data_IF_143045930041
#
_entry.id   IF_143045930041
#
_cell.length_a   1.000
_cell.length_b   1.000
_cell.length_c   1.000
_cell.angle_alpha   90.00
_cell.angle_beta   90.00
_cell.angle_gamma   90.00
#
_symmetry.space_group_name_H-M   'P 1'
#
loop_
_entity.id
_entity.type
_entity.pdbx_description
1 polymer ?
#
# COMPACT_ATOMS: atom_id res chain seq x y z
N UNK A 1 18.59 13.16 8.20
CA UNK A 1 19.70 11.84 8.85
C UNK A 1 19.08 10.38 8.03
N UNK A 2 20.18 9.47 7.15
CA UNK A 2 20.13 8.82 6.28
C UNK A 2 20.93 7.30 6.90
N UNK A 3 21.01 6.99 8.22
CA UNK A 3 21.58 6.31 8.88
C UNK A 3 20.32 5.61 9.90
N UNK A 4 19.64 4.82 9.05
CA UNK A 4 18.87 3.71 10.14
C UNK A 4 18.00 4.12 11.50
N UNK A 5 17.82 5.62 11.44
CA UNK A 5 16.90 5.75 12.84
C UNK A 5 15.10 5.53 12.02
N UNK A 6 14.27 5.23 12.33
CA UNK A 6 13.18 4.88 12.36
C UNK A 6 12.22 6.30 12.38
N UNK A 7 11.00 6.97 12.38
CA UNK A 7 10.74 7.64 13.00
C UNK A 7 10.06 7.76 14.44
N UNK A 8 9.44 5.86 14.06
CA UNK A 8 9.11 5.71 15.20
C UNK A 8 9.99 5.83 16.49
N UNK A 9 11.39 5.64 16.34
CA UNK A 9 12.65 5.74 16.79
C UNK A 9 12.50 7.29 17.85
N UNK A 10 12.27 8.74 16.67
CA UNK A 10 12.45 9.71 16.85
C UNK A 10 11.27 10.01 18.20
N UNK A 11 10.27 9.78 17.29
CA UNK A 11 8.77 9.66 18.26
C UNK A 11 8.88 9.54 19.51
N UNK A 12 9.45 8.51 20.00
CA UNK A 12 9.88 7.81 21.17
C UNK A 12 10.96 8.47 21.64
N UNK A 13 11.92 9.08 21.22
CA UNK A 13 12.95 9.91 21.96
C UNK A 13 12.27 11.04 22.19
N UNK A 14 11.52 11.72 21.49
CA UNK A 14 10.88 13.28 21.73
C UNK A 14 10.01 12.85 23.03
N UNK A 15 9.39 11.89 22.84
CA UNK A 15 8.55 11.41 23.99
C UNK A 15 8.77 11.49 25.72
N UNK A 16 10.12 10.55 25.97
CA UNK A 16 10.96 10.09 27.00
C UNK A 16 11.66 11.42 27.39
N UNK A 17 11.92 12.44 26.29
CA UNK A 17 12.55 13.67 26.65
C UNK A 17 11.28 14.80 27.26
N UNK A 18 10.39 14.83 26.35
CA UNK A 18 9.62 16.18 27.24
C UNK A 18 8.60 15.83 27.82
N UNK A 19 7.95 14.42 27.96
CA UNK A 19 7.04 13.13 29.07
C UNK A 19 5.75 13.72 28.15
N UNK A 20 5.75 14.09 26.68
CA UNK A 20 4.66 14.62 26.09
C UNK A 20 4.35 13.24 25.79
N UNK A 21 2.96 12.65 25.66
CA UNK A 21 2.43 11.32 24.56
C UNK A 21 3.16 11.44 23.55
N UNK A 22 3.27 9.58 23.73
CA UNK A 22 4.31 9.20 21.99
C UNK A 22 3.47 9.73 20.90
N UNK A 23 1.80 9.42 20.96
CA UNK A 23 0.36 9.98 20.05
C UNK A 23 0.60 10.74 19.81
N UNK A 24 0.89 11.92 20.80
CA UNK A 24 0.59 13.33 20.25
C UNK A 24 1.67 14.07 19.89
N UNK A 25 3.30 13.38 19.89
CA UNK A 25 4.42 13.84 19.12
C UNK A 25 4.32 13.67 17.55
N UNK A 26 3.75 12.11 17.55
CA UNK A 26 3.44 11.40 16.45
C UNK A 26 2.96 12.53 15.23
N UNK A 27 1.25 12.79 16.38
CA UNK A 27 0.85 13.64 15.42
C UNK A 27 1.17 15.12 15.28
N UNK A 28 2.37 16.12 16.01
CA UNK A 28 2.94 17.16 15.49
C UNK A 28 3.95 16.94 14.72
N UNK A 29 4.38 15.70 14.69
CA UNK A 29 5.26 15.51 13.37
C UNK A 29 4.83 15.36 11.97
N UNK A 30 3.75 15.17 11.67
CA UNK A 30 3.13 15.11 10.18
C UNK A 30 3.26 16.48 9.93
N UNK A 31 3.74 16.70 8.32
CA UNK A 31 4.10 17.60 7.47
C UNK A 31 5.55 18.25 7.55
N UNK A 32 6.43 17.86 8.62
CA UNK A 32 7.63 18.09 8.94
C UNK A 32 8.55 17.62 7.66
N UNK A 33 8.13 16.62 7.15
CA UNK A 33 8.73 15.77 5.61
C UNK A 33 8.87 16.47 4.16
N UNK A 34 8.60 17.78 4.55
CA UNK A 34 8.65 19.04 3.33
C UNK A 34 10.47 18.74 2.84
N UNK A 35 10.12 18.43 1.97
CA UNK A 35 11.85 18.99 1.27
C UNK A 35 11.71 20.49 1.35
N UNK A 36 13.50 20.66 2.13
CA UNK A 36 13.77 22.35 1.75
C UNK A 36 13.30 23.01 2.89
N UNK A 37 12.48 22.26 3.60
CA UNK A 37 12.08 23.16 4.70
C UNK A 37 13.32 23.05 6.43
N UNK A 38 13.75 23.99 6.61
CA UNK A 38 15.23 24.08 7.41
C UNK A 38 14.02 24.22 8.71
N UNK A 39 14.25 22.97 9.75
CA UNK A 39 13.78 23.31 11.39
C UNK A 39 14.33 23.89 12.03
N UNK A 40 13.30 25.34 12.89
CA UNK A 40 13.45 26.17 13.07
C UNK A 40 13.42 26.12 15.11
N UNK A 41 14.29 26.67 16.15
CA UNK A 41 14.09 26.35 17.39
C UNK A 41 12.35 26.26 17.93
N UNK A 42 11.29 26.97 17.14
CA UNK A 42 10.17 27.07 17.13
C UNK A 42 9.53 25.66 17.20
N UNK A 43 9.58 24.96 16.35
CA UNK A 43 9.55 23.80 15.66
C UNK A 43 9.53 23.19 16.60
N UNK A 44 10.44 22.48 17.28
CA UNK A 44 10.92 22.33 18.02
C UNK A 44 10.39 22.01 19.62
N UNK A 45 9.88 23.68 20.05
CA UNK A 45 9.32 24.20 20.90
C UNK A 45 8.27 23.14 21.23
N UNK A 46 7.51 23.81 19.54
CA UNK A 46 6.17 23.20 20.00
C UNK A 46 6.01 21.81 19.90
N UNK A 47 7.01 20.96 19.37
CA UNK A 47 6.57 20.06 19.47
C UNK A 47 6.90 18.90 20.40
N UNK A 48 7.27 19.53 21.10
CA UNK A 48 7.71 19.30 22.89
C UNK A 48 7.16 19.76 24.30
N UNK A 49 6.09 21.04 23.29
CA UNK A 49 5.23 21.66 24.21
C UNK A 49 4.28 20.63 25.34
N UNK A 50 4.03 21.01 26.26
CA UNK A 50 3.10 20.27 27.40
C UNK A 50 1.66 20.40 26.60
N UNK A 51 0.84 19.19 27.12
CA UNK A 51 -0.44 19.39 26.85
C UNK A 51 -1.11 20.45 27.76
N UNK A 52 -1.46 21.22 27.40
CA UNK A 52 -2.42 22.73 28.30
C UNK A 52 -3.54 21.96 28.37
N UNK A 53 -4.16 21.44 28.78
CA UNK A 53 -5.38 22.03 29.25
C UNK A 53 -6.29 21.25 27.64
N UNK A 54 -7.46 20.01 28.21
CA UNK A 54 -8.10 19.17 27.31
C UNK A 54 -9.12 20.21 26.64
N UNK A 55 -9.06 20.61 25.80
CA UNK A 55 -9.76 21.02 24.93
C UNK A 55 -9.46 21.03 23.60
N UNK A 56 -9.88 20.41 22.46
CA UNK A 56 -9.85 20.56 21.31
C UNK A 56 -9.42 21.50 19.95
N UNK A 57 -8.76 22.33 20.61
CA UNK A 57 -8.60 23.16 19.43
C UNK A 57 -7.53 22.89 18.42
N UNK A 58 -7.53 22.83 17.89
CA UNK A 58 -5.89 22.66 16.94
C UNK A 58 -5.78 24.35 16.70
N UNK A 59 -4.28 24.96 17.01
CA UNK A 59 -4.36 25.75 16.87
C UNK A 59 -4.38 26.10 15.32
N UNK A 60 -4.10 27.86 15.09
CA UNK A 60 -4.56 27.93 13.45
C UNK A 60 -2.79 27.40 12.38
N UNK A 61 -2.59 26.65 12.69
CA UNK A 61 -0.95 26.34 12.23
C UNK A 61 -1.54 24.74 11.93
N UNK A 62 -1.92 24.37 12.82
CA UNK A 62 -2.02 22.73 12.98
C UNK A 62 -3.46 22.03 12.25
N UNK A 63 -4.54 23.42 11.80
CA UNK A 63 -5.63 23.02 11.56
C UNK A 63 -5.93 22.24 9.86
N UNK A 64 -4.95 21.89 9.06
CA UNK A 64 -4.73 21.22 8.25
C UNK A 64 -3.98 19.92 8.17
N UNK A 65 -3.33 19.62 9.27
CA UNK A 65 -2.78 18.34 9.31
C UNK A 65 -3.66 17.23 9.78
N UNK A 66 -3.14 16.20 8.84
CA UNK A 66 -3.45 14.73 9.02
C UNK A 66 -3.48 13.75 10.54
N UNK A 67 -4.30 13.12 11.02
CA UNK A 67 -4.18 11.83 11.81
C UNK A 67 -2.74 11.07 11.70
N UNK A 68 -1.93 10.50 12.50
CA UNK A 68 -0.65 9.49 11.80
C UNK A 68 -1.71 8.02 11.59
N UNK A 69 -1.28 7.63 10.20
CA UNK A 69 -1.93 6.17 10.00
C UNK A 69 -1.55 5.03 10.64
N UNK A 70 -2.66 4.54 11.33
CA UNK A 70 -2.79 2.87 11.46
C UNK A 70 -2.52 2.10 10.29
N UNK A 71 -1.45 1.34 10.61
CA UNK A 71 -0.91 0.46 9.05
C UNK A 71 -1.25 -1.69 9.98
N UNK A 72 -2.45 -1.60 9.14
CA UNK A 72 -2.54 -3.37 9.46
C UNK A 72 -1.13 -3.96 9.31
N UNK A 73 -1.19 -5.44 9.75
CA UNK A 73 -0.22 -6.88 10.03
C UNK A 73 -0.71 -7.09 8.80
N UNK A 74 0.03 -8.03 8.46
CA UNK A 74 0.05 -9.21 7.50
C UNK A 74 -0.63 -10.70 7.98
N UNK A 75 -1.53 -11.22 7.05
CA UNK A 75 -2.22 -12.37 7.65
C UNK A 75 -2.22 -13.80 6.64
N UNK A 76 -2.17 -14.48 6.76
CA UNK A 76 -1.60 -15.49 6.15
C UNK A 76 -1.93 -17.06 6.71
N UNK A 77 -2.49 -17.47 7.79
CA UNK A 77 -2.67 -18.91 8.21
C UNK A 77 -3.94 -19.88 7.02
N UNK A 78 -3.45 -20.93 7.09
CA UNK A 78 -4.51 -21.70 6.59
C UNK A 78 -5.91 -21.23 7.06
N UNK A 79 -6.93 -21.05 6.15
CA UNK A 79 -8.17 -20.40 6.43
C UNK A 79 -9.00 -21.75 7.55
N UNK A 80 -8.64 -22.92 7.70
CA UNK A 80 -9.14 -23.94 8.42
C UNK A 80 -8.83 -23.31 10.30
N UNK A 81 -7.40 -22.40 10.49
CA UNK A 81 -7.89 -22.01 11.41
C UNK A 81 -7.93 -20.46 11.55
N UNK A 82 -8.55 -19.82 10.77
CA UNK A 82 -9.17 -18.75 11.30
C UNK A 82 -10.24 -18.92 11.91
N UNK A 83 -11.03 -19.73 12.36
CA UNK A 83 -12.10 -19.89 13.33
C UNK A 83 -11.17 -19.45 14.94
N UNK A 84 -9.91 -20.29 14.69
CA UNK A 84 -9.30 -20.61 16.05
C UNK A 84 -8.40 -19.39 16.43
N UNK A 85 -8.22 -18.67 15.19
CA UNK A 85 -7.09 -17.78 15.63
C UNK A 85 -7.94 -16.29 15.38
N UNK A 86 -8.89 -15.97 15.29
CA UNK A 86 -9.86 -14.58 14.80
C UNK A 86 -11.03 -14.96 15.74
N UNK A 87 -11.55 -16.12 16.06
CA UNK A 87 -13.12 -16.46 16.62
C UNK A 87 -14.05 -15.92 15.44
N UNK A 88 -15.54 -16.20 15.32
CA UNK A 88 -16.37 -15.73 14.40
C UNK A 88 -16.38 -14.38 13.86
N UNK A 89 -16.55 -14.53 12.28
CA UNK A 89 -16.40 -13.71 11.35
C UNK A 89 -17.48 -12.29 11.78
N UNK A 90 -18.32 -12.50 12.79
CA UNK A 90 -19.51 -11.25 13.09
C UNK A 90 -18.55 -10.56 13.72
N UNK A 91 -17.36 -10.92 14.71
CA UNK A 91 -16.74 -9.59 15.08
C UNK A 91 -15.55 -8.91 14.64
N UNK A 92 -15.73 -9.13 13.16
CA UNK A 92 -15.02 -8.37 12.08
C UNK A 92 -15.87 -7.89 11.15
N UNK A 93 -15.16 -6.67 10.51
CA UNK A 93 -15.81 -5.79 9.56
C UNK A 93 -14.52 -6.01 8.12
N UNK A 94 -15.67 -6.77 7.23
CA UNK A 94 -14.86 -7.11 6.28
C UNK A 94 -14.52 -5.98 4.79
N UNK A 95 -13.64 -5.71 4.27
CA UNK A 95 -13.52 -4.92 3.37
C UNK A 95 -12.53 -5.09 2.26
N UNK A 96 -12.85 -5.04 0.86
CA UNK A 96 -11.83 -5.04 0.01
C UNK A 96 -10.66 -4.41 0.18
N UNK A 97 -8.93 -5.01 0.16
CA UNK A 97 -7.97 -4.25 0.26
C UNK A 97 -8.07 -3.38 -0.89
N UNK A 98 -8.08 -2.35 -1.57
CA UNK A 98 -8.01 -1.70 -2.32
C UNK A 98 -6.71 -1.34 -2.94
N UNK A 99 -6.13 -1.10 -4.31
CA UNK A 99 -5.11 -0.98 -4.73
C UNK A 99 -4.52 0.73 -5.31
N UNK A 100 -4.96 1.42 -4.54
CA UNK A 100 -4.79 3.26 -4.73
C UNK A 100 -4.03 3.65 -4.02
N UNK A 101 -3.97 4.82 -4.04
CA UNK A 101 -3.47 5.62 -2.61
C UNK A 101 -4.25 5.96 -1.36
N UNK A 102 -3.52 5.38 -0.62
CA UNK A 102 -3.82 5.42 0.71
C UNK A 102 -4.35 7.08 1.30
N UNK A 103 -5.16 7.53 1.59
CA UNK A 103 -5.03 9.03 1.92
C UNK A 103 -5.85 9.65 3.12
N UNK A 104 -5.78 10.78 3.76
CA UNK A 104 -6.58 11.10 4.65
C UNK A 104 -7.23 13.15 4.04
N UNK A 105 -8.63 12.74 4.21
CA UNK A 105 -9.16 13.93 3.58
C UNK A 105 -9.55 14.53 4.94
N UNK A 106 -8.81 15.83 5.37
CA UNK A 106 -9.00 16.95 6.17
C UNK A 106 -9.76 18.27 5.69
N UNK A 107 -10.91 17.83 6.67
CA UNK A 107 -12.37 19.24 6.22
C UNK A 107 -12.37 20.11 7.47
N UNK A 108 -11.44 21.13 7.96
CA UNK A 108 -11.20 21.94 9.07
C UNK A 108 -11.29 23.32 8.91
N UNK A 109 -11.56 24.34 9.54
CA UNK A 109 -11.44 25.67 9.45
C UNK A 109 -12.15 26.21 8.14
N UNK A 110 -13.32 25.64 7.16
CA UNK A 110 -13.74 26.52 6.06
C UNK A 110 -12.67 25.99 4.82
N UNK A 111 -11.63 24.93 5.42
CA UNK A 111 -10.53 24.18 4.01
C UNK A 111 -10.57 23.00 3.89
N UNK A 112 -9.92 22.08 2.89
CA UNK A 112 -9.87 21.01 2.75
C UNK A 112 -8.39 20.55 2.36
N UNK A 113 -7.74 19.52 2.98
CA UNK A 113 -6.57 19.37 2.62
C UNK A 113 -6.17 17.76 2.22
N UNK A 114 -5.78 17.03 1.46
CA UNK A 114 -5.70 15.42 1.50
C UNK A 114 -4.07 15.55 1.30
N UNK A 115 -4.22 14.34 1.92
CA UNK A 115 -2.89 14.25 2.71
C UNK A 115 -2.78 12.14 2.50
N UNK A 116 -1.63 11.95 1.69
CA UNK A 116 -1.25 10.35 1.29
C UNK A 116 -0.39 9.72 2.42
N UNK A 117 -0.33 8.82 2.55
CA UNK A 117 0.16 8.20 3.70
C UNK A 117 1.77 8.11 3.56
N UNK A 118 2.12 8.71 2.79
CA UNK A 118 3.75 9.30 2.83
C UNK A 118 4.07 10.49 3.38
N UNK A 119 2.56 11.22 3.73
CA UNK A 119 2.79 12.55 4.66
C UNK A 119 3.20 13.76 3.66
N UNK A 120 2.47 13.25 2.26
CA UNK A 120 2.72 14.42 1.41
C UNK A 120 1.16 14.90 1.21
N UNK A 121 1.30 16.16 1.45
CA UNK A 121 0.52 16.91 0.74
C UNK A 121 -0.11 16.99 -0.62
N UNK A 122 -1.00 16.49 -1.33
CA UNK A 122 -1.53 15.99 -2.49
C UNK A 122 -2.98 16.72 -3.08
N UNK A 123 -3.39 17.58 -2.20
CA UNK A 123 -4.74 18.25 -2.59
C UNK A 123 -4.64 18.67 -4.30
N UNK A 124 -3.68 19.81 -4.62
CA UNK A 124 -3.37 19.90 -5.72
C UNK A 124 -3.68 18.84 -7.06
N UNK A 125 -3.42 17.60 -6.38
CA UNK A 125 -3.54 16.39 -7.62
C UNK A 125 -4.92 15.82 -7.39
N UNK A 126 -5.58 16.25 -6.50
CA UNK A 126 -6.67 16.05 -6.31
C UNK A 126 -8.06 16.79 -6.36
N UNK A 127 -7.99 17.75 -7.08
CA UNK A 127 -8.89 19.13 -7.09
C UNK A 127 -10.16 18.71 -7.41
N UNK A 128 -11.05 17.42 -7.60
CA UNK A 128 -12.02 16.80 -7.69
C UNK A 128 -12.63 16.51 -6.30
N UNK A 129 -11.36 15.57 -5.23
CA UNK A 129 -11.86 15.50 -4.11
C UNK A 129 -11.85 16.75 -3.29
N UNK A 130 -10.91 17.53 -2.99
CA UNK A 130 -11.39 18.54 -2.27
C UNK A 130 -12.35 19.26 -2.59
N UNK A 131 -13.04 19.51 -3.42
CA UNK A 131 -14.07 20.36 -4.25
C UNK A 131 -15.49 18.95 -3.41
N UNK A 132 -15.35 18.05 -3.59
CA UNK A 132 -16.37 17.09 -3.10
C UNK A 132 -16.36 17.32 -1.66
N UNK A 133 -15.36 17.24 -1.35
CA UNK A 133 -14.68 17.44 0.52
C UNK A 133 -15.35 18.70 0.94
N UNK A 134 -15.43 19.59 0.50
CA UNK A 134 -15.60 21.10 0.86
C UNK A 134 -17.20 21.48 0.85
N UNK A 135 -17.57 20.68 -0.69
CA UNK A 135 -19.29 20.77 -0.32
C UNK A 135 -20.16 20.38 0.12
N UNK A 136 -19.54 18.71 0.48
CA UNK A 136 -20.28 17.30 1.00
C UNK A 136 -20.06 17.37 2.17
N UNK A 137 -18.72 17.61 2.97
CA UNK A 137 -18.40 17.21 4.31
C UNK A 137 -18.56 18.50 5.25
N UNK A 138 -19.19 18.21 6.77
CA UNK A 138 -19.27 18.94 7.47
C UNK A 138 -17.72 19.45 8.17
N UNK A 139 -17.76 20.97 8.36
CA UNK A 139 -16.18 21.18 9.15
C UNK A 139 -16.01 20.33 10.42
N UNK A 140 -14.63 19.96 10.78
CA UNK A 140 -14.43 19.28 11.81
C UNK A 140 -14.54 17.56 11.18
N UNK A 141 -14.38 17.05 10.09
CA UNK A 141 -14.32 15.74 9.47
C UNK A 141 -13.10 15.19 8.79
N UNK A 142 -12.48 14.14 9.76
CA UNK A 142 -11.30 13.71 8.91
C UNK A 142 -11.58 12.19 8.59
N UNK A 143 -11.42 11.74 7.43
CA UNK A 143 -11.75 10.67 6.89
C UNK A 143 -10.96 9.98 6.28
N UNK A 144 -10.43 8.36 6.48
CA UNK A 144 -9.31 7.68 5.56
C UNK A 144 -9.92 6.60 4.98
N UNK A 145 -9.03 6.84 3.45
CA UNK A 145 -9.76 5.98 2.77
C UNK A 145 -8.52 5.47 1.45
N UNK A 146 -9.12 4.84 0.49
CA UNK A 146 -8.19 4.93 -0.79
C UNK A 146 -8.58 5.44 -2.15
N UNK A 147 -7.81 6.49 -2.46
CA UNK A 147 -7.78 7.53 -3.94
C UNK A 147 -7.38 6.16 -4.92
N UNK A 148 -8.39 5.82 -5.55
CA UNK A 148 -8.85 5.34 -6.54
C UNK A 148 -9.07 5.60 -8.17
N UNK A 149 -8.87 5.55 -8.94
CA UNK A 149 -9.32 6.08 -10.87
C UNK A 149 -10.70 5.25 -11.26
N UNK A 150 -11.82 5.99 -11.25
CA UNK A 150 -12.87 5.03 -11.46
C UNK A 150 -13.90 6.18 -11.88
N UNK A 151 -14.07 5.10 -13.35
CA UNK A 151 -14.95 5.81 -14.07
C UNK A 151 -16.47 5.82 -13.81
N UNK A 152 -17.15 7.03 -14.05
CA UNK A 152 -18.84 6.40 -13.85
C UNK A 152 -18.72 5.53 -14.97
N UNK A 153 -19.91 4.88 -13.96
CA UNK A 153 -20.76 3.79 -14.67
C UNK A 153 -20.24 2.04 -14.31
N UNK A 154 -18.34 2.34 -13.99
CA UNK A 154 -17.74 1.16 -14.26
C UNK A 154 -17.95 0.11 -12.91
N UNK A 155 -17.86 -1.02 -12.81
CA UNK A 155 -18.41 -1.83 -11.54
C UNK A 155 -17.19 -1.97 -10.71
N UNK A 156 -15.85 -1.51 -11.08
CA UNK A 156 -14.41 -1.91 -10.22
C UNK A 156 -14.21 -0.54 -10.89
N UNK A 157 -12.86 -0.41 -9.97
CA UNK A 157 -11.66 0.68 -10.40
C UNK A 157 -11.30 0.42 -11.67
N UNK A 158 -10.17 1.28 -11.93
CA UNK A 158 -9.10 1.12 -12.80
C UNK A 158 -7.78 0.60 -12.45
N UNK A 159 -7.24 -0.15 -13.08
CA UNK A 159 -5.54 -0.75 -12.40
C UNK A 159 -4.78 0.99 -11.95
N UNK A 160 -4.13 0.46 -10.80
CA UNK A 160 -3.58 1.51 -10.19
C UNK A 160 -2.07 2.31 -10.76
N UNK A 161 -1.74 1.20 -12.18
CA UNK A 161 -1.27 2.47 -13.41
C UNK A 161 -1.36 3.28 -13.67
N UNK A 162 -2.89 3.54 -14.21
CA UNK A 162 -3.55 4.90 -14.52
C UNK A 162 -3.82 5.89 -13.12
N UNK A 163 -3.90 5.38 -12.26
CA UNK A 163 -3.46 6.25 -11.11
C UNK A 163 -1.68 7.05 -11.42
N UNK A 164 -0.95 6.25 -11.46
CA UNK A 164 0.24 6.20 -11.50
C UNK A 164 0.32 7.19 -12.77
N UNK A 165 -0.30 7.11 -13.85
CA UNK A 165 -0.26 7.63 -15.05
C UNK A 165 -0.74 9.25 -14.48
N UNK A 166 -1.62 9.91 -13.82
CA UNK A 166 -1.92 11.36 -13.49
C UNK A 166 -1.10 11.65 -12.48
N UNK A 167 -0.61 10.70 -11.80
CA UNK A 167 0.62 11.48 -10.21
C UNK A 167 1.88 11.68 -11.25
N UNK A 168 2.40 11.09 -12.63
CA UNK A 168 3.50 11.55 -13.08
C UNK A 168 3.59 12.84 -13.96
N UNK A 169 2.05 13.30 -13.89
CA UNK A 169 2.16 14.54 -15.11
C UNK A 169 2.58 15.77 -13.78
N UNK A 170 2.88 16.85 -14.41
CA UNK A 170 3.31 18.14 -14.04
C UNK A 170 1.91 19.09 -13.55
N UNK A 171 0.89 18.90 -14.57
CA UNK A 171 -0.04 20.07 -14.66
C UNK A 171 -1.19 18.90 -15.11
N UNK A 172 -2.07 19.01 -14.15
CA UNK A 172 -3.55 18.31 -14.73
C UNK A 172 -4.57 19.29 -15.51
N UNK A 173 -4.72 18.63 -16.44
CA UNK A 173 -5.66 19.36 -17.44
C UNK A 173 -6.77 18.86 -17.62
N UNK A 174 -8.05 19.71 -17.98
CA UNK A 174 -9.14 19.02 -18.03
C UNK A 174 -9.32 17.97 -18.56
N UNK A 175 -8.70 17.66 -20.09
CA UNK A 175 -9.10 16.29 -20.56
C UNK A 175 -8.67 15.14 -19.60
N UNK A 176 -7.31 15.19 -18.91
CA UNK A 176 -6.82 14.42 -18.17
C UNK A 176 -7.90 14.20 -16.85
N UNK A 177 -8.26 14.74 -16.36
CA UNK A 177 -9.22 14.77 -15.00
C UNK A 177 -10.30 14.19 -15.25
N UNK A 178 -11.11 14.00 -16.93
CA UNK A 178 -11.83 13.63 -16.80
C UNK A 178 -11.65 12.34 -17.67
N UNK A 179 -10.52 11.98 -18.15
CA UNK A 179 -10.10 10.56 -18.68
C UNK A 179 -9.50 9.71 -17.44
N UNK A 180 -9.35 9.95 -16.32
CA UNK A 180 -9.04 9.34 -14.99
C UNK A 180 -9.16 10.36 -14.12
N UNK A 181 -11.23 10.09 -13.77
CA UNK A 181 -11.40 10.87 -12.77
C UNK A 181 -11.50 9.85 -11.46
N UNK A 182 -11.26 10.39 -10.39
CA UNK A 182 -10.59 9.84 -9.36
C UNK A 182 -12.12 10.23 -7.89
N UNK A 183 -12.00 8.96 -7.04
CA UNK A 183 -12.65 8.98 -6.09
C UNK A 183 -11.96 8.60 -4.73
N UNK A 184 -12.27 8.60 -3.39
CA UNK A 184 -12.15 8.34 -1.92
C UNK A 184 -12.87 7.23 -2.12
N UNK A 185 -12.43 6.50 -1.78
CA UNK A 185 -13.37 5.06 -0.83
C UNK A 185 -12.85 5.00 0.37
N UNK A 186 -14.08 5.70 1.48
CA UNK A 186 -13.37 5.78 2.60
C UNK A 186 -13.95 4.94 3.04
N UNK A 187 -13.42 4.18 4.46
CA UNK A 187 -13.24 3.04 5.14
C UNK A 187 -13.09 3.18 6.24
N UNK A 188 -12.37 4.44 7.17
CA UNK A 188 -12.73 4.70 8.70
C UNK A 188 -13.06 6.42 8.67
N UNK A 189 -13.90 6.76 9.17
CA UNK A 189 -13.58 8.37 10.23
C UNK A 189 -12.85 8.39 11.11
N UNK A 190 -11.86 9.61 11.44
CA UNK A 190 -10.80 9.79 12.48
C UNK A 190 -11.12 11.03 13.32
N UNK A 191 -11.97 11.99 12.95
CA UNK A 191 -12.92 13.15 13.52
C UNK A 191 -14.15 13.56 12.75
N UNK A 192 -15.26 13.23 14.10
CA UNK A 192 -16.35 13.96 13.69
C UNK A 192 -16.63 14.83 14.22
N UNK A 193 -17.47 15.68 13.69
CA UNK A 193 -17.87 17.76 13.89
C UNK A 193 -17.01 18.03 14.94
N UNK A 194 -15.81 17.81 14.72
CA UNK A 194 -14.76 18.51 15.49
C UNK A 194 -14.16 17.69 16.41
N UNK A 195 -14.26 16.56 16.61
CA UNK A 195 -13.97 15.86 17.91
C UNK A 195 -13.22 14.49 17.26
N UNK A 196 -12.30 14.30 18.25
CA UNK A 196 -11.49 13.03 17.73
C UNK A 196 -12.14 11.71 17.79
N UNK A 197 -12.34 11.14 16.93
CA UNK A 197 -13.08 9.61 17.21
C UNK A 197 -12.48 8.54 17.77
N UNK A 198 -10.74 8.51 17.21
CA UNK A 198 -10.05 7.34 17.13
C UNK A 198 -9.93 6.44 18.27
N UNK A 199 -10.70 7.11 19.93
CA UNK A 199 -10.49 6.24 20.91
C UNK A 199 -11.93 5.43 20.85
N UNK A 200 -13.04 5.48 19.78
CA UNK A 200 -13.89 4.97 19.32
C UNK A 200 -13.78 4.02 19.15
N UNK A 201 -14.85 2.72 19.31
CA UNK A 201 -14.65 0.93 18.40
C UNK A 201 -14.93 1.54 17.23
N UNK A 202 -14.08 0.80 16.13
CA UNK A 202 -14.26 0.53 14.94
C UNK A 202 -15.89 0.68 14.39
N UNK A 203 -16.58 -0.12 14.99
CA UNK A 203 -17.71 -0.28 14.83
C UNK A 203 -18.68 0.95 14.78
N UNK A 204 -18.35 1.75 15.73
CA UNK A 204 -19.02 3.47 15.92
C UNK A 204 -18.50 4.20 15.13
N UNK A 205 -17.42 3.82 14.75
CA UNK A 205 -17.02 5.03 13.63
C UNK A 205 -16.97 4.71 12.31
N UNK A 206 -17.27 3.51 11.99
CA UNK A 206 -17.75 3.08 11.03
C UNK A 206 -19.49 3.97 11.03
N UNK A 207 -20.27 3.72 11.91
CA UNK A 207 -21.72 4.25 11.64
C UNK A 207 -21.66 5.36 11.28
N UNK A 208 -20.92 6.36 12.35
CA UNK A 208 -20.32 7.95 11.90
C UNK A 208 -20.15 7.89 10.46
N UNK A 209 -19.62 7.28 9.79
CA UNK A 209 -19.10 7.44 8.27
C UNK A 209 -20.09 6.95 7.57
N UNK A 210 -20.53 5.96 7.81
CA UNK A 210 -21.91 5.61 7.02
C UNK A 210 -22.98 6.95 7.33
N UNK A 211 -23.32 7.64 7.84
CA UNK A 211 -24.13 8.45 7.93
C UNK A 211 -23.73 9.67 7.73
N UNK A 212 -22.34 10.12 7.43
CA UNK A 212 -21.57 11.11 5.97
C UNK A 212 -22.34 10.89 5.30
N UNK A 213 -21.95 9.69 4.30
CA UNK A 213 -21.82 9.48 3.01
C UNK A 213 -22.84 8.86 2.60
N UNK A 214 -24.17 8.25 3.47
CA UNK A 214 -24.91 7.89 2.71
C UNK A 214 -25.72 9.07 1.55
N UNK A 215 -25.95 9.16 0.61
CA UNK A 215 -26.77 9.85 -0.29
C UNK A 215 -28.14 9.72 0.16
N UNK A 216 -28.08 11.75 -0.03
CA UNK A 216 -29.69 11.64 0.60
C UNK A 216 -30.63 10.95 -0.39
N UNK A 217 -32.01 10.67 0.44
CA UNK A 217 -32.78 10.00 0.17
C UNK A 217 -33.96 10.45 -0.68
N UNK A 218 -33.35 11.21 -1.85
CA UNK A 218 -34.71 11.84 -3.25
C UNK A 218 -33.35 11.49 -4.32
N UNK A 219 -34.30 11.30 -5.53
CA UNK A 219 -34.44 11.40 -6.65
C UNK A 219 -33.84 10.24 -7.87
N UNK A 220 -34.35 9.37 -8.46
CA UNK A 220 -34.81 8.50 -9.09
C UNK A 220 -33.93 9.30 -9.99
N UNK A 221 -32.73 8.94 -10.98
CA UNK A 221 -32.46 9.65 -12.36
C UNK A 221 -31.20 10.03 -12.47
N UNK A 222 -30.10 10.70 -11.84
CA UNK A 222 -28.91 11.26 -11.79
C UNK A 222 -27.74 10.76 -10.45
N UNK A 223 -27.02 10.09 -10.37
CA UNK A 223 -26.02 9.54 -9.47
C UNK A 223 -25.18 10.13 -10.20
N UNK A 224 -24.78 11.88 -8.98
CA UNK A 224 -23.70 12.26 -9.68
C UNK A 224 -22.89 11.62 -9.69
N UNK A 225 -21.39 11.91 -10.39
CA UNK A 225 -20.43 11.26 -9.93
C UNK A 225 -19.78 11.14 -8.65
N UNK A 226 -19.87 10.77 -7.42
CA UNK A 226 -19.73 10.92 -6.11
C UNK A 226 -18.21 11.03 -6.08
N UNK A 227 -17.16 11.47 -5.55
CA UNK A 227 -15.95 11.45 -5.83
C UNK A 227 -15.31 11.17 -4.11
N UNK A 228 -16.19 11.01 -3.42
CA UNK A 228 -16.45 10.37 -2.28
C UNK A 228 -17.01 9.11 -1.73
N UNK A 229 -16.88 8.01 -1.82
CA UNK A 229 -17.81 6.52 -1.99
C UNK A 229 -17.52 6.27 -0.21
N UNK A 230 -18.12 5.53 0.08
CA UNK A 230 -18.32 3.93 1.25
C UNK A 230 -17.44 3.07 0.63
N UNK A 231 -16.91 2.62 1.24
CA UNK A 231 -15.96 0.91 0.92
C UNK A 231 -16.82 0.15 1.45
N UNK A 232 -17.25 -0.42 0.96
CA UNK A 232 -18.68 -1.68 1.08
C UNK A 232 -18.02 -2.90 2.25
N UNK A 233 -18.96 -2.86 3.18
CA UNK A 233 -18.58 -4.16 3.99
C UNK A 233 -19.22 -5.48 3.30
N UNK A 234 -18.07 -6.80 3.62
CA UNK A 234 -18.29 -7.54 2.71
C UNK A 234 -18.85 -8.53 3.72
N UNK A 235 -19.90 -9.66 3.62
CA UNK A 235 -20.75 -10.72 4.16
C UNK A 235 -20.35 -11.71 3.84
N UNK A 236 -19.86 -12.69 5.08
CA UNK A 236 -19.76 -14.13 4.98
C UNK A 236 -20.63 -14.89 6.12
N UNK A 237 -20.63 -16.02 5.95
CA UNK A 237 -21.58 -16.91 6.55
C UNK A 237 -20.63 -17.92 7.52
N UNK A 238 -19.00 -17.94 6.83
CA UNK A 238 -17.97 -17.89 7.47
C UNK A 238 -16.54 -17.92 6.80
N UNK A 239 -15.49 -18.05 7.48
CA UNK A 239 -14.37 -17.61 7.21
C UNK A 239 -14.23 -18.58 5.84
N UNK A 240 -14.81 -19.51 5.51
CA UNK A 240 -14.56 -20.65 4.17
C UNK A 240 -15.34 -19.54 2.86
N UNK A 241 -16.11 -19.43 3.66
CA UNK A 241 -17.23 -18.49 2.53
C UNK A 241 -16.34 -17.16 1.89
N UNK A 242 -15.79 -16.25 2.98
CA UNK A 242 -15.25 -15.15 2.92
C UNK A 242 -13.98 -15.37 1.78
N UNK A 243 -13.07 -17.04 2.11
CA UNK A 243 -12.01 -17.24 1.31
C UNK A 243 -12.58 -17.18 -0.05
N UNK A 244 -13.58 -17.79 -0.39
CA UNK A 244 -14.29 -18.13 -1.88
C UNK A 244 -14.63 -16.51 -2.27
N UNK A 245 -15.32 -15.63 -1.76
CA UNK A 245 -14.94 -14.50 -2.23
C UNK A 245 -14.08 -13.28 -2.82
N UNK A 246 -13.23 -13.74 -1.62
CA UNK A 246 -11.73 -13.58 -1.71
C UNK A 246 -10.88 -13.33 -3.41
N UNK A 247 -11.27 -14.96 -3.27
CA UNK A 247 -10.68 -15.17 -5.05
C UNK A 247 -11.22 -14.58 -5.73
N UNK A 248 -12.28 -13.42 -6.18
CA UNK A 248 -12.37 -12.56 -7.15
C UNK A 248 -11.94 -11.33 -6.49
N UNK A 249 -10.81 -10.94 -5.86
CA UNK A 249 -10.46 -9.58 -5.46
C UNK A 249 -9.60 -9.50 -6.81
N UNK A 250 -8.55 -10.05 -7.45
CA UNK A 250 -7.89 -9.78 -8.48
C UNK A 250 -8.52 -9.61 -10.24
N UNK A 251 -9.82 -9.77 -10.17
CA UNK A 251 -10.66 -9.62 -11.37
C UNK A 251 -11.31 -8.06 -10.88
N UNK A 252 -11.88 -7.49 -9.48
CA UNK A 252 -12.03 -6.32 -9.05
C UNK A 252 -10.87 -5.58 -8.95
N UNK A 253 -9.69 -5.83 -9.27
CA UNK A 253 -8.42 -4.67 -9.33
C UNK A 253 -8.45 -4.57 -7.60
N UNK A 254 -8.71 -5.27 -6.80
CA UNK A 254 -8.22 -5.17 -5.01
C UNK A 254 -7.13 -6.33 -5.03
N UNK A 255 -6.54 -6.32 -4.02
CA UNK A 255 -5.71 -6.87 -2.82
C UNK A 255 -5.97 -7.88 -2.10
N UNK A 256 -7.21 -8.46 -2.10
CA UNK A 256 -7.79 -9.41 -0.72
C UNK A 256 -8.50 -8.27 0.30
N UNK A 257 -8.80 -9.18 1.22
CA UNK A 257 -9.66 -8.11 2.33
C UNK A 257 -8.79 -7.72 3.27
N UNK A 258 -9.39 -6.42 3.66
CA UNK A 258 -9.00 -5.57 5.03
C UNK A 258 -9.81 -6.44 6.14
N UNK A 259 -9.50 -6.81 7.57
CA UNK A 259 -10.63 -7.56 8.48
C UNK A 259 -9.78 -6.26 9.69
N UNK A 260 -10.90 -5.86 10.09
CA UNK A 260 -10.76 -5.10 11.27
C UNK A 260 -11.63 -5.21 12.52
N UNK A 261 -11.06 -5.53 13.61
CA UNK A 261 -12.07 -5.73 14.63
C UNK A 261 -13.39 -5.08 14.86
N UNK A 262 -13.90 -5.26 15.41
CA UNK A 262 -15.23 -4.23 16.01
C UNK A 262 -15.17 -3.48 16.53
N UNK A 263 -14.52 -3.86 17.62
CA UNK A 263 -13.82 -3.27 18.93
C UNK A 263 -12.18 -2.17 18.71
N UNK A 264 -11.61 -2.40 17.62
CA UNK A 264 -10.75 -2.16 17.69
C UNK A 264 -10.37 -0.40 17.58
N UNK A 265 -9.59 0.20 18.25
CA UNK A 265 -9.64 1.99 17.79
C UNK A 265 -8.47 2.14 16.90
N UNK A 266 -8.64 3.32 16.47
CA UNK A 266 -7.47 3.59 15.73
C UNK A 266 -6.29 4.04 15.83
N UNK A 267 -5.49 2.83 15.72
CA UNK A 267 -4.09 3.35 16.82
C UNK A 267 -2.77 4.29 15.76
N UNK A 268 -1.35 3.89 15.99
CA UNK A 268 -0.67 4.38 15.37
C UNK A 268 0.46 3.62 14.87
N UNK A 269 0.67 4.07 13.46
CA UNK A 269 1.79 2.72 13.14
C UNK A 269 1.49 1.70 13.02
N UNK A 270 2.54 1.06 13.35
CA UNK A 270 1.89 -0.92 13.20
C UNK A 270 2.10 -1.53 15.35
N UNK A 271 1.07 -1.15 15.19
CA UNK A 271 0.57 -1.81 17.03
C UNK A 271 -0.26 -2.74 16.86
N UNK A 272 -0.57 -3.71 17.51
CA UNK A 272 -1.73 -4.88 18.27
C UNK A 272 -2.83 -4.04 19.58
N UNK A 273 -1.68 -2.86 20.35
CA UNK A 273 -2.22 -2.49 21.67
C UNK A 273 -3.52 -1.77 21.42
N UNK A 274 -4.08 -2.10 20.29
CA UNK A 274 -5.52 -1.00 19.89
C UNK A 274 -6.47 -1.29 19.65
N UNK A 275 -6.46 -2.79 19.50
CA UNK A 275 -6.79 -4.10 18.69
C UNK A 275 -6.11 -3.97 17.30
N UNK A 276 -6.50 -4.90 16.19
CA UNK A 276 -6.12 -5.06 15.41
C UNK A 276 -6.73 -5.11 13.79
N UNK A 277 -6.02 -4.50 12.96
CA UNK A 277 -6.19 -4.48 11.53
C UNK A 277 -5.45 -5.73 11.06
N UNK A 278 -5.94 -6.51 10.31
CA UNK A 278 -4.97 -7.65 9.16
C UNK A 278 -5.40 -7.11 7.85
N UNK A 279 -4.15 -7.62 6.64
CA UNK A 279 -4.54 -7.53 5.47
C UNK A 279 -4.64 -9.08 5.72
N UNK A 280 -5.73 -9.26 4.70
CA UNK A 280 -5.46 -10.72 4.00
C UNK A 280 -5.70 -11.20 2.69
N UNK A 281 -4.06 -10.90 2.15
CA UNK A 281 -3.90 -10.19 0.48
C UNK A 281 -4.71 -12.17 -0.26
N UNK A 282 -4.66 -11.90 -1.33
CA UNK A 282 -4.53 -12.77 -2.10
C UNK A 282 -3.37 -13.16 -2.31
N UNK A 283 -2.99 -14.61 -3.07
CA UNK A 283 -1.72 -14.99 -3.02
C UNK A 283 -1.21 -14.47 -4.37
N UNK A 284 0.09 -13.87 -4.07
CA UNK A 284 0.74 -13.36 -5.47
C UNK A 284 1.17 -14.50 -6.42
N UNK A 285 0.91 -13.54 -8.07
CA UNK A 285 1.34 -14.12 -9.08
C UNK A 285 2.94 -15.03 -8.91
N UNK A 286 3.05 -16.11 -9.51
CA UNK A 286 4.54 -16.64 -9.64
C UNK A 286 5.02 -17.49 -10.14
N UNK A 287 6.17 -17.72 -10.81
CA UNK A 287 6.72 -18.31 -11.88
C UNK A 287 8.01 -18.36 -11.51
N UNK A 288 8.49 -19.53 -12.01
CA UNK A 288 10.18 -19.86 -12.01
C UNK A 288 10.85 -19.30 -12.93
N UNK A 289 12.19 -18.46 -12.26
CA UNK A 289 12.98 -17.93 -13.27
C UNK A 289 14.45 -18.17 -12.18
N UNK A 290 15.68 -17.87 -13.86
CA UNK A 290 16.74 -17.70 -13.41
C UNK A 290 17.48 -17.12 -12.69
N UNK A 291 18.15 -17.12 -11.54
CA UNK A 291 19.15 -15.86 -11.70
C UNK A 291 20.24 -15.78 -12.86
N UNK A 292 20.93 -14.64 -12.83
CA UNK A 292 21.71 -14.48 -14.20
C UNK A 292 22.41 -13.00 -13.48
N UNK A 293 22.05 -12.05 -13.00
CA UNK A 293 22.88 -11.25 -12.10
C UNK A 293 22.89 -10.71 -10.93
N UNK A 294 23.78 -10.37 -10.21
CA UNK A 294 23.78 -9.98 -8.89
C UNK A 294 24.11 -8.84 -8.67
N UNK A 295 24.09 -7.90 -7.68
CA UNK A 295 24.54 -6.52 -6.75
C UNK A 295 24.40 -6.81 -5.76
N UNK A 296 25.79 -6.18 -5.02
CA UNK A 296 25.92 -6.09 -3.62
C UNK A 296 24.40 -5.29 -2.98
N UNK A 297 24.48 -5.41 -1.86
CA UNK A 297 22.94 -4.76 -1.29
C UNK A 297 24.11 -3.62 -0.59
N UNK A 298 22.95 -2.96 0.42
CA UNK A 298 23.28 -1.73 0.95
C UNK A 298 23.25 -2.01 2.30
N UNK A 299 23.84 -0.98 3.27
CA UNK A 299 24.29 -1.06 4.39
C UNK A 299 24.77 -1.91 5.45
N UNK A 300 24.13 -2.75 6.24
CA UNK A 300 24.74 -4.10 6.97
C UNK A 300 24.87 -5.05 6.24
N UNK A 301 24.17 -5.26 4.80
CA UNK A 301 24.78 -6.12 3.52
C UNK A 301 25.81 -5.80 2.47
N UNK A 302 26.24 -4.25 2.87
CA UNK A 302 27.02 -4.18 1.91
C UNK A 302 28.11 -4.88 1.15
N UNK A 303 28.65 -6.14 2.39
CA UNK A 303 29.56 -7.00 1.41
C UNK A 303 28.62 -8.36 1.22
N UNK A 304 27.63 -8.75 1.06
CA UNK A 304 26.68 -9.65 0.38
C UNK A 304 26.07 -9.24 -0.63
N UNK A 305 26.14 -10.22 -1.48
CA UNK A 305 25.68 -9.86 -3.05
C UNK A 305 23.44 -10.07 -2.17
N UNK A 306 22.76 -9.50 -2.67
CA UNK A 306 21.47 -9.25 -2.19
C UNK A 306 20.41 -8.66 -3.01
N UNK A 307 21.03 -8.30 -4.14
CA UNK A 307 19.92 -7.45 -4.90
C UNK A 307 20.26 -8.44 -6.22
N UNK A 308 19.05 -9.17 -6.89
CA UNK A 308 19.34 -9.84 -7.52
C UNK A 308 18.14 -9.78 -8.99
N UNK A 309 18.83 -10.34 -10.52
CA UNK A 309 18.18 -9.81 -11.44
C UNK A 309 17.38 -11.57 -12.40
N UNK A 310 16.73 -11.69 -12.05
CA UNK A 310 15.77 -13.07 -12.97
C UNK A 310 15.55 -12.90 -14.18
N UNK A 311 15.98 -13.86 -14.77
CA UNK A 311 14.84 -13.97 -16.21
C UNK A 311 13.85 -15.27 -16.70
N UNK A 312 13.46 -15.12 -17.20
CA UNK A 312 12.55 -16.49 -17.91
C UNK A 312 13.18 -16.81 -19.17
N UNK A 313 12.91 -18.12 -19.89
CA UNK A 313 13.03 -18.42 -21.30
C UNK A 313 12.83 -17.71 -22.54
N UNK A 314 12.68 -17.53 -23.53
CA UNK A 314 11.95 -16.65 -24.68
C UNK A 314 11.30 -17.92 -25.72
N UNK A 315 11.68 -19.21 -25.47
CA UNK A 315 11.08 -20.11 -25.91
C UNK A 315 10.43 -21.46 -24.99
N UNK A 316 10.30 -22.55 -25.96
CA UNK A 316 9.70 -23.66 -25.31
C UNK A 316 11.38 -24.87 -24.56
N UNK A 317 10.79 -25.57 -24.18
CA UNK A 317 12.27 -26.22 -24.03
C UNK A 317 13.17 -27.11 -25.16
N UNK A 318 11.96 -27.44 -26.01
CA UNK A 318 12.39 -28.26 -27.48
C UNK A 318 13.38 -26.93 -28.58
N UNK A 319 13.34 -25.79 -27.85
CA UNK A 319 13.87 -24.97 -28.82
C UNK A 319 15.64 -24.96 -28.62
N UNK A 320 16.40 -25.32 -28.97
CA UNK A 320 18.13 -25.32 -28.99
C UNK A 320 17.87 -23.58 -28.86
N UNK A 321 17.34 -22.91 -29.39
CA UNK A 321 18.34 -21.38 -30.00
C UNK A 321 17.25 -20.27 -28.53
N UNK A 322 17.01 -21.08 -27.59
CA UNK A 322 16.06 -20.01 -26.65
C UNK A 322 16.61 -19.54 -25.78
N UNK A 323 16.69 -18.94 -25.43
CA UNK A 323 17.72 -17.43 -24.06
C UNK A 323 16.92 -16.89 -23.21
N UNK A 324 17.42 -16.84 -22.43
CA UNK A 324 17.25 -16.34 -20.78
C UNK A 324 17.06 -14.65 -21.35
N UNK A 325 16.01 -14.26 -21.20
CA UNK A 325 15.25 -12.77 -21.10
C UNK A 325 15.02 -12.44 -19.46
N UNK A 326 16.05 -11.48 -19.23
CA UNK A 326 15.55 -10.89 -17.62
C UNK A 326 14.08 -9.82 -18.29
N UNK A 327 13.13 -10.00 -16.77
CA UNK A 327 12.56 -9.31 -16.23
C UNK A 327 11.92 -8.92 -15.29
N UNK A 328 12.99 -9.29 -14.30
CA UNK A 328 12.66 -8.51 -12.71
C UNK A 328 13.79 -8.47 -12.20
N UNK A 329 13.47 -7.69 -10.48
CA UNK A 329 14.54 -7.51 -10.32
C UNK A 329 14.41 -7.63 -8.75
N UNK A 330 14.89 -8.58 -8.01
CA UNK A 330 14.31 -8.41 -6.25
C UNK A 330 15.03 -8.67 -5.22
N UNK A 331 15.35 -8.08 -3.89
CA UNK A 331 15.90 -7.80 -2.95
C UNK A 331 15.24 -8.68 -1.87
N UNK A 332 14.19 -9.07 -1.82
CA UNK A 332 13.71 -9.90 -0.53
C UNK A 332 13.15 -10.87 -0.56
N UNK A 333 12.59 -11.77 0.74
CA UNK A 333 12.35 -13.29 0.36
C UNK A 333 13.10 -14.44 1.29
N UNK A 334 14.64 -13.94 0.28
CA UNK A 334 15.11 -14.89 1.80
C UNK A 334 15.53 -14.54 3.25
N UNK A 335 16.16 -15.87 3.60
CA UNK A 335 16.58 -15.86 5.15
C UNK A 335 17.77 -15.65 4.97
N UNK A 336 18.54 -14.83 6.34
CA UNK A 336 19.89 -14.71 6.36
C UNK A 336 20.59 -16.01 5.93
N UNK A 337 20.66 -16.97 6.32
CA UNK A 337 20.98 -17.72 5.73
C UNK A 337 21.27 -18.55 4.60
N UNK A 338 20.30 -18.21 3.71
CA UNK A 338 19.97 -18.75 2.09
C UNK A 338 20.69 -17.56 1.84
N UNK A 339 20.58 -16.40 1.99
CA UNK A 339 21.57 -15.61 1.04
C UNK A 339 22.63 -15.51 1.48
N UNK A 340 23.27 -16.10 2.44
CA UNK A 340 24.99 -16.45 2.75
C UNK A 340 25.60 -17.60 2.00
N UNK A 341 24.18 -18.50 1.67
CA UNK A 341 25.07 -19.52 0.54
C UNK A 341 24.49 -19.28 -0.74
N UNK A 342 23.76 -18.42 -0.87
CA UNK A 342 23.37 -17.76 -2.51
C UNK A 342 24.52 -16.83 -2.94
N UNK A 343 25.28 -15.95 -1.87
CA UNK A 343 26.38 -15.32 -2.21
C UNK A 343 27.57 -16.32 -2.38
N UNK A 344 27.82 -17.51 -1.74
CA UNK A 344 29.32 -18.01 -1.60
C UNK A 344 28.84 -18.46 -3.07
N UNK A 345 27.29 -18.95 -3.82
CA UNK A 345 27.68 -19.69 -4.81
C UNK A 345 27.73 -18.24 -5.98
N UNK A 346 27.41 -17.19 -6.03
CA UNK A 346 27.19 -16.11 -6.45
C UNK A 346 28.90 -15.67 -6.82
N UNK A 347 29.73 -15.28 -5.95
CA UNK A 347 31.53 -15.38 -6.00
C UNK A 347 31.94 -17.01 -6.63
N UNK A 348 31.45 -17.87 -6.75
CA UNK A 348 32.17 -18.79 -7.46
C UNK A 348 31.89 -19.14 -8.57
N UNK A 349 30.86 -18.80 -9.15
CA UNK A 349 30.24 -18.59 -10.75
C UNK A 349 29.82 -17.46 -11.45
N UNK A 350 30.04 -16.45 -10.75
CA UNK A 350 30.56 -15.18 -11.39
C UNK A 350 31.12 -15.26 -12.98
N UNK A 351 30.95 -15.01 -14.10
CA UNK A 351 31.59 -14.76 -15.27
C UNK A 351 32.28 -13.08 -15.54
N UNK A 352 31.66 -12.27 -15.55
CA UNK A 352 31.43 -10.66 -15.65
C UNK A 352 31.40 -9.93 -14.47
N UNK A 353 32.31 -9.13 -14.72
CA UNK A 353 31.72 -7.89 -13.78
C UNK A 353 31.53 -6.58 -14.81
N UNK A 354 30.21 -5.74 -13.92
CA UNK A 354 29.95 -4.70 -15.04
C UNK A 354 29.72 -4.09 -13.42
N UNK A 355 30.94 -3.36 -13.75
CA UNK A 355 30.67 -1.98 -12.09
C UNK A 355 30.06 -2.59 -11.00
N UNK A 356 29.06 -2.36 -10.10
CA UNK A 356 28.86 -3.44 -9.09
C UNK A 356 28.12 -4.62 -9.01
N UNK A 357 27.85 -4.55 -10.35
CA UNK A 357 26.83 -5.71 -11.12
C UNK A 357 27.62 -7.24 -11.29
N UNK A 358 27.53 -8.43 -10.97
CA UNK A 358 27.90 -9.39 -11.98
C UNK A 358 26.98 -10.30 -12.70
N UNK A 359 27.89 -11.01 -13.26
CA UNK A 359 26.80 -11.90 -14.28
C UNK A 359 27.24 -12.95 -13.67
N UNK A 360 26.46 -13.82 -14.00
CA UNK A 360 26.18 -15.06 -12.96
C UNK A 360 26.15 -16.23 -13.73
N UNK A 361 27.08 -17.49 -13.21
CA UNK A 361 26.47 -18.74 -14.02
C UNK A 361 24.99 -18.58 -13.83
N UNK A 362 23.83 -19.67 -14.80
CA UNK A 362 22.51 -19.69 -14.95
C UNK A 362 22.39 -20.72 -14.40
N UNK A 363 22.41 -21.13 -13.01
CA UNK A 363 22.18 -22.72 -12.46
C UNK A 363 21.50 -22.37 -11.63
N UNK A 364 20.49 -21.41 -10.55
CA UNK A 364 19.45 -21.28 -10.03
C UNK A 364 18.60 -21.02 -10.19
N UNK A 365 17.42 -21.72 -9.64
CA UNK A 365 16.12 -21.23 -9.97
C UNK A 365 15.50 -20.45 -8.63
N UNK A 366 14.55 -20.04 -8.79
CA UNK A 366 14.08 -19.38 -7.99
C UNK A 366 12.40 -19.08 -8.07
N UNK A 367 11.48 -19.25 -7.29
CA UNK A 367 10.01 -18.58 -7.10
C UNK A 367 10.11 -17.62 -6.99
N UNK A 368 9.60 -16.75 -7.86
CA UNK A 368 9.45 -15.28 -8.17
C UNK A 368 7.89 -15.23 -7.37
N UNK A 369 7.43 -14.39 -6.52
CA UNK A 369 6.30 -13.38 -6.57
C UNK A 369 6.10 -12.52 -6.77
N UNK A 370 4.76 -11.56 -7.40
CA UNK A 370 4.44 -10.49 -7.90
C UNK A 370 3.16 -9.92 -7.53
N UNK A 371 2.89 -8.95 -7.30
CA UNK A 371 1.51 -8.44 -6.70
C UNK A 371 0.58 -8.27 -8.11
N UNK A 372 1.43 -7.50 -9.20
CA UNK A 372 0.92 -7.22 -10.34
C UNK A 372 1.67 -7.31 -11.99
N UNK A 373 1.18 -7.31 -12.94
CA UNK A 373 1.83 -7.71 -14.01
C UNK A 373 0.99 -6.78 -15.17
N UNK A 374 2.56 -5.93 -16.12
CA UNK A 374 1.81 -5.31 -17.21
C UNK A 374 2.88 -5.60 -18.55
N UNK A 375 2.37 -5.26 -19.58
CA UNK A 375 2.97 -4.71 -21.19
C UNK A 375 4.05 -3.46 -20.27
N UNK A 376 5.36 -3.79 -20.82
CA UNK A 376 5.88 -2.50 -20.62
C UNK A 376 7.14 -2.81 -21.17
N UNK A 377 7.46 -1.24 -22.67
CA UNK A 377 7.98 -1.58 -23.68
C UNK A 377 9.54 -0.91 -23.49
N UNK A 378 9.73 -0.85 -21.89
CA UNK A 378 11.13 -0.34 -21.35
C UNK A 378 11.72 -1.65 -21.03
N UNK A 379 11.25 -2.73 -20.82
CA UNK A 379 11.74 -4.09 -20.50
C UNK A 379 12.11 -4.88 -21.95
N UNK A 380 13.40 -5.72 -21.64
CA UNK A 380 13.73 -6.99 -22.42
C UNK A 380 12.77 -7.84 -22.68
N UNK A 381 12.14 -7.70 -21.90
CA UNK A 381 10.66 -9.16 -21.63
C UNK A 381 9.36 -8.64 -22.21
N UNK A 382 9.19 -7.15 -22.70
CA UNK A 382 8.20 -6.91 -23.10
C UNK A 382 7.13 -6.49 -21.91
N UNK A 383 7.34 -6.88 -20.52
CA UNK A 383 6.73 -7.25 -19.30
C UNK A 383 7.05 -6.49 -18.18
N UNK A 384 6.70 -5.75 -17.22
CA UNK A 384 7.17 -5.56 -15.83
C UNK A 384 6.25 -5.76 -14.91
N UNK A 385 6.83 -6.31 -13.91
CA UNK A 385 6.00 -6.77 -12.56
C UNK A 385 6.01 -5.88 -11.31
N UNK A 386 5.58 -5.89 -10.52
CA UNK A 386 5.37 -5.11 -9.52
C UNK A 386 5.44 -6.11 -8.21
N UNK A 387 6.47 -5.39 -7.53
CA UNK A 387 6.71 -5.69 -6.01
C UNK A 387 6.99 -6.84 -6.38
N UNK A 388 8.10 -7.52 -7.21
CA UNK A 388 8.48 -8.83 -7.11
C UNK A 388 9.43 -9.36 -5.89
N UNK A 389 9.43 -10.42 -5.51
CA UNK A 389 10.12 -11.16 -4.38
C UNK A 389 10.59 -12.61 -4.54
N UNK A 390 11.61 -13.04 -3.74
CA UNK A 390 11.36 -14.37 -3.75
C UNK A 390 10.82 -15.14 -2.85
N UNK A 391 9.89 -16.11 -3.28
CA UNK A 391 9.15 -16.82 -2.31
C UNK A 391 9.82 -18.28 -1.76
N UNK A 392 10.36 -18.77 -3.00
CA UNK A 392 11.16 -19.93 -2.38
C UNK A 392 12.63 -20.15 -3.50
N UNK A 393 13.15 -20.47 -3.15
CA UNK A 393 14.97 -21.10 -3.43
C UNK A 393 14.50 -22.27 -4.53
N UNK A 394 14.13 -22.91 -5.52
CA UNK A 394 13.88 -23.88 -6.37
C UNK A 394 15.47 -24.68 -6.19
N UNK A 395 15.81 -25.27 -5.66
CA UNK A 395 16.78 -26.16 -5.47
C UNK A 395 16.77 -27.73 -6.26
N UNK A 396 15.17 -27.80 -6.55
CA UNK A 396 14.70 -28.95 -6.49
C UNK A 396 14.76 -28.88 -8.70
N UNK A 397 14.82 -27.50 -9.10
CA UNK A 397 14.13 -27.63 -10.47
C UNK A 397 15.49 -26.91 -10.83
N UNK A 398 15.42 -28.04 -12.41
CA UNK A 398 16.62 -27.79 -13.35
C UNK A 398 16.33 -26.74 -14.24
N UNK A 399 17.50 -25.87 -14.37
CA UNK A 399 17.12 -24.19 -15.31
C UNK A 399 16.51 -24.34 -16.72
N UNK A 400 16.23 -25.67 -16.80
CA UNK A 400 15.87 -26.27 -18.60
C UNK A 400 14.46 -26.00 -18.27
N UNK A 401 13.78 -26.53 -17.05
CA UNK A 401 12.40 -26.65 -16.61
C UNK A 401 12.05 -25.24 -16.29
N UNK A 402 12.86 -24.00 -15.91
CA UNK A 402 11.86 -22.44 -15.55
C UNK A 402 11.46 -21.77 -16.64
N UNK A 403 10.40 -21.03 -15.91
CA UNK A 403 9.28 -20.77 -17.14
C UNK A 403 10.15 -19.77 -17.93
N UNK A 404 8.97 -19.48 -18.75
CA UNK A 404 8.86 -18.96 -20.21
C UNK A 404 7.97 -17.24 -20.15
N UNK A 405 8.23 -16.28 -21.41
CA UNK A 405 7.83 -15.37 -21.70
C UNK A 405 6.45 -15.82 -22.07
N UNK A 406 6.35 -16.82 -22.81
CA UNK A 406 4.80 -17.15 -22.98
C UNK A 406 4.26 -17.38 -21.39
N UNK A 407 4.73 -18.02 -20.73
CA UNK A 407 4.36 -18.31 -19.04
C UNK A 407 3.52 -17.32 -18.33
N UNK A 408 4.96 -16.48 -18.33
CA UNK A 408 4.57 -14.82 -17.99
C UNK A 408 3.77 -13.85 -18.17
N UNK A 409 3.73 -14.23 -19.94
CA UNK A 409 2.66 -13.41 -20.16
C UNK A 409 0.91 -13.69 -20.26
N UNK A 410 0.91 -15.37 -20.10
CA UNK A 410 -0.28 -15.81 -19.61
C UNK A 410 -0.85 -15.09 -17.95
N UNK A 411 0.00 -14.58 -17.66
CA UNK A 411 -0.15 -13.80 -16.40
C UNK A 411 -1.30 -12.33 -16.90
N UNK A 412 -1.08 -11.98 -17.34
CA UNK A 412 -1.34 -10.64 -17.72
C UNK A 412 -2.91 -10.36 -18.20
N UNK A 413 -3.32 -9.41 -17.42
CA UNK A 413 -4.86 -9.21 -17.61
C UNK A 413 -5.33 -8.93 -18.77
N UNK A 414 -6.25 -9.70 -19.39
CA UNK A 414 -7.17 -9.95 -20.57
C UNK A 414 -7.84 -8.51 -20.73
N UNK A 415 -7.21 -8.14 -22.26
CA UNK A 415 -7.37 -6.08 -22.45
C UNK A 415 -8.70 -6.22 -22.54
N UNK A 416 -9.11 -6.00 -22.01
CA UNK A 416 -10.36 -5.06 -22.33
C UNK A 416 -10.47 -4.43 -23.84
N UNK A 417 -10.86 -4.98 -24.68
CA UNK A 417 -10.71 -4.91 -26.23
C UNK A 417 -11.62 -2.87 -26.13
#
# INVERSE_FOLDING_TARGET
FRVGVSRLQVTQALATVSGVDAKRIAHRLMGYTQIGRQPQAADYAALVAPAEGDAGQASDGAAGHPYPFFLAHPFSPPVADMPALLGPVADWQVEWKWDGIRAQIVRRAGAVWVWSRGEELVTDRFPELASAALQGLPDGTVMDGEILVWLPGEPAPRPFADLQKRLGRKTLTPKLLRELPVVLVAYDLLEHAGHDVREQPQQARRAHLEALLQPPSTTIGETPAVALRLSPLLQGADWQDLARQREAARSLGTEGFMLKHRHAHYGVGRTKDVGVWWKWKIDPMSVDAVLIYAQRGHGRRASLYTDYTFAVWNGPPEDPNRQLVPFAKAYSGLTDAEIAQVDAIIRKTTRESFGPVRSVEATQVFELGFEGIARSPRHKSGIAVRFPRMLRWRQDKPVAEADTLQTLAALLPESSA
#
